data_IF_440742692886
#
_entry.id   IF_440742692886
#
_cell.length_a   1.000
_cell.length_b   1.000
_cell.length_c   1.000
_cell.angle_alpha   90.00
_cell.angle_beta   90.00
_cell.angle_gamma   90.00
#
_symmetry.space_group_name_H-M   'P 1'
#
loop_
_entity.id
_entity.type
_entity.pdbx_description
1 polymer ?
#
# COMPACT_ATOMS: atom_id res chain seq x y z
N UNK A 1 15.00 -19.67 -20.60
CA UNK A 1 14.40 -20.98 -18.86
C UNK A 1 15.65 -20.47 -17.87
N UNK A 2 15.74 -19.02 -18.05
CA UNK A 2 17.16 -18.78 -17.93
C UNK A 2 17.21 -18.05 -16.47
N UNK A 3 15.32 -17.99 -15.63
CA UNK A 3 15.03 -17.69 -14.33
C UNK A 3 15.12 -18.90 -12.98
N UNK A 4 15.29 -19.49 -13.78
CA UNK A 4 15.18 -21.13 -12.56
C UNK A 4 16.91 -21.28 -12.29
N UNK A 5 17.36 -20.94 -13.21
CA UNK A 5 19.48 -21.49 -13.31
C UNK A 5 20.06 -20.37 -12.19
N UNK A 6 19.53 -19.01 -12.57
CA UNK A 6 20.01 -17.76 -12.00
C UNK A 6 19.84 -17.42 -10.54
N UNK A 7 19.24 -18.26 -9.95
CA UNK A 7 18.32 -17.80 -8.33
C UNK A 7 18.14 -19.35 -7.99
N UNK A 8 19.01 -19.47 -6.09
CA UNK A 8 18.63 -20.44 -5.55
C UNK A 8 17.21 -20.70 -5.32
N UNK A 9 16.66 -22.22 -5.06
CA UNK A 9 15.47 -22.75 -5.33
C UNK A 9 14.77 -21.91 -3.52
N UNK A 10 15.66 -21.77 -2.78
CA UNK A 10 15.21 -20.58 -1.34
C UNK A 10 14.79 -19.19 -2.05
N UNK A 11 15.65 -18.53 -2.55
CA UNK A 11 15.35 -17.40 -3.32
C UNK A 11 13.81 -17.24 -4.03
N UNK A 12 13.69 -18.72 -4.38
CA UNK A 12 12.31 -18.91 -5.55
C UNK A 12 11.25 -18.85 -5.10
N UNK A 13 11.49 -19.72 -3.42
CA UNK A 13 10.65 -20.10 -2.63
C UNK A 13 9.89 -19.09 -1.87
N UNK A 14 11.07 -17.77 -1.45
CA UNK A 14 10.99 -16.72 -0.30
C UNK A 14 10.03 -15.63 -1.69
N UNK A 15 10.07 -15.84 -2.88
CA UNK A 15 9.38 -14.38 -4.04
C UNK A 15 8.28 -15.17 -4.32
N UNK A 16 8.17 -16.64 -4.36
CA UNK A 16 6.57 -16.89 -4.86
C UNK A 16 5.50 -17.42 -4.09
N UNK A 17 6.22 -17.80 -2.77
CA UNK A 17 5.75 -17.88 -1.30
C UNK A 17 5.52 -16.95 -0.20
N UNK A 18 6.34 -16.21 -0.03
CA UNK A 18 6.79 -15.78 1.48
C UNK A 18 6.20 -13.74 1.00
N UNK A 19 6.53 -13.74 -0.52
CA UNK A 19 6.33 -11.92 -0.70
C UNK A 19 5.16 -11.95 -0.92
N UNK A 20 4.31 -12.71 -1.57
CA UNK A 20 2.63 -12.88 -1.79
C UNK A 20 1.95 -13.15 -0.66
N UNK A 21 2.27 -13.80 0.24
CA UNK A 21 1.55 -13.92 1.72
C UNK A 21 1.79 -12.39 2.30
N UNK A 22 2.59 -12.33 2.36
CA UNK A 22 3.10 -11.26 3.69
C UNK A 22 2.15 -9.56 2.78
N UNK A 23 2.29 -9.67 1.43
CA UNK A 23 1.71 -8.64 0.76
C UNK A 23 0.24 -8.53 1.02
N UNK A 24 -0.36 -9.86 0.60
CA UNK A 24 -1.93 -10.17 1.13
C UNK A 24 -2.51 -9.49 2.47
N UNK A 25 -1.32 -9.89 3.34
CA UNK A 25 -1.86 -9.79 4.70
C UNK A 25 -1.57 -8.55 4.87
N UNK A 26 -0.88 -7.93 4.60
CA UNK A 26 -0.61 -6.28 4.91
C UNK A 26 -1.80 -5.53 4.40
N UNK A 27 -2.39 -6.04 3.16
CA UNK A 27 -3.79 -5.52 2.75
C UNK A 27 -4.84 -5.47 3.52
N UNK A 28 -4.86 -6.80 3.70
CA UNK A 28 -5.83 -7.25 4.65
C UNK A 28 -5.71 -6.02 6.08
N UNK A 29 -4.83 -5.66 6.57
CA UNK A 29 -4.31 -5.06 7.79
C UNK A 29 -4.87 -3.23 7.23
N UNK A 30 -4.31 -3.32 6.65
CA UNK A 30 -5.21 -1.98 5.53
C UNK A 30 -6.45 -1.83 5.10
N UNK A 31 -7.39 -2.62 4.66
CA UNK A 31 -8.50 -3.19 4.16
C UNK A 31 -9.26 -2.74 6.04
N UNK A 32 -8.97 -4.12 6.82
CA UNK A 32 -9.00 -3.73 8.52
C UNK A 32 -9.14 -2.39 8.96
N UNK A 33 -8.29 -1.54 8.49
CA UNK A 33 -8.21 -0.57 9.36
C UNK A 33 -8.93 0.45 8.65
N UNK A 34 -8.95 0.53 7.78
CA UNK A 34 -9.95 1.22 6.78
C UNK A 34 -11.79 1.15 7.35
N UNK A 35 -11.90 -0.06 7.87
CA UNK A 35 -13.52 -0.62 7.98
C UNK A 35 -13.69 0.12 9.54
N UNK A 36 -12.63 -0.41 9.95
CA UNK A 36 -13.04 -0.39 11.89
C UNK A 36 -13.05 1.01 11.70
N UNK A 37 -12.13 1.85 11.39
CA UNK A 37 -11.59 3.33 11.46
C UNK A 37 -12.55 4.56 10.84
N UNK A 38 -13.27 4.98 10.92
CA UNK A 38 -14.35 5.93 10.01
C UNK A 38 -12.68 6.89 10.05
N UNK A 39 -12.18 7.44 10.66
CA UNK A 39 -11.24 8.67 10.59
C UNK A 39 -9.90 7.81 9.13
N UNK A 40 -9.58 6.69 9.42
CA UNK A 40 -8.41 6.41 8.32
C UNK A 40 -9.78 6.68 7.06
N UNK A 41 -10.25 6.03 6.43
CA UNK A 41 -11.36 6.63 5.61
C UNK A 41 -10.96 8.28 4.76
N UNK A 42 -11.19 9.07 5.84
CA UNK A 42 -11.46 10.65 5.61
C UNK A 42 -9.85 11.26 5.33
N UNK A 43 -8.68 10.55 6.32
CA UNK A 43 -7.60 10.31 5.83
C UNK A 43 -7.24 10.13 4.99
N UNK A 44 -7.95 9.28 4.13
CA UNK A 44 -7.22 9.14 2.89
C UNK A 44 -7.77 9.70 1.84
N UNK A 45 -9.02 10.08 2.11
CA UNK A 45 -9.66 11.41 0.99
C UNK A 45 -8.90 13.08 1.14
N UNK A 46 -8.65 13.04 2.65
CA UNK A 46 -8.07 14.45 2.50
C UNK A 46 -6.33 14.45 1.84
N UNK A 47 -5.69 13.62 2.11
CA UNK A 47 -4.73 13.25 1.43
C UNK A 47 -4.59 13.07 -0.40
N UNK A 48 -5.27 12.13 -0.41
CA UNK A 48 -6.06 12.36 -1.81
C UNK A 48 -6.57 13.46 -2.34
N UNK A 49 -5.51 14.43 -3.02
CA UNK A 49 -5.60 15.77 -3.56
C UNK A 49 -7.28 15.67 -4.23
N UNK A 50 -8.00 16.84 -4.19
CA UNK A 50 -9.26 16.20 -4.45
C UNK A 50 -9.25 17.11 -6.29
N UNK A 51 -7.66 17.44 -6.03
CA UNK A 51 -7.35 17.98 -7.61
C UNK A 51 -6.04 17.32 -7.66
N UNK A 52 -5.62 16.05 -8.63
CA UNK A 52 -4.26 15.57 -8.63
C UNK A 52 -3.50 16.17 -8.68
N UNK A 53 -3.48 17.59 -9.93
CA UNK A 53 -2.64 18.68 -10.56
C UNK A 53 -2.34 20.15 -9.29
N UNK A 54 -2.95 19.97 -8.55
CA UNK A 54 -3.32 20.89 -7.28
C UNK A 54 -3.16 20.73 -5.58
N UNK A 55 -2.34 19.84 -5.82
CA UNK A 55 -1.50 19.42 -4.43
C UNK A 55 -1.54 20.22 -3.12
N UNK A 56 -0.97 21.64 -3.95
CA UNK A 56 -0.35 22.52 -2.72
C UNK A 56 -0.83 24.04 -2.23
N UNK A 57 -2.18 24.05 -3.51
CA UNK A 57 -3.29 25.27 -3.47
C UNK A 57 -4.41 25.08 -1.86
N UNK A 58 -4.45 24.21 -1.42
CA UNK A 58 -5.67 24.19 -0.55
C UNK A 58 -4.66 23.82 0.94
N UNK A 59 -3.48 24.09 0.96
CA UNK A 59 -3.04 24.72 2.66
C UNK A 59 -3.82 25.71 3.10
N UNK A 60 -5.04 25.87 3.84
CA UNK A 60 -5.57 26.99 4.33
C UNK A 60 -5.16 26.74 5.91
N UNK A 61 -3.81 27.68 5.89
CA UNK A 61 -3.13 28.32 7.25
C UNK A 61 -3.83 28.67 8.15
N UNK A 62 -4.25 27.91 9.01
CA UNK A 62 -5.00 27.90 10.27
C UNK A 62 -4.22 29.21 10.94
N UNK A 63 -4.44 30.31 10.64
CA UNK A 63 -4.64 31.46 11.80
C UNK A 63 -5.69 32.65 11.20
#
# INVERSE_FOLDING_TARGET
MDFLEKYSTFELFIASGLMPVVFVFLWYLIIGDFKNFKGSKVSCSEFTATDPVNCYQNYKKSK
#
